data_IF_937037119635
#
_entry.id   IF_937037119635
#
_cell.length_a   1.000
_cell.length_b   1.000
_cell.length_c   1.000
_cell.angle_alpha   90.00
_cell.angle_beta   90.00
_cell.angle_gamma   90.00
#
_symmetry.space_group_name_H-M   'P 1'
#
loop_
_entity.id
_entity.type
_entity.pdbx_description
1 polymer ?
#
# COMPACT_ATOMS: atom_id res chain seq x y z
N UNK A 1 5.36 7.54 -27.60
CA UNK A 1 5.97 7.84 -26.10
C UNK A 1 6.86 7.30 -25.96
N UNK A 2 8.39 7.91 -25.79
CA UNK A 2 9.53 6.54 -25.01
C UNK A 2 9.16 6.32 -23.56
N UNK A 3 8.92 5.12 -23.61
CA UNK A 3 8.56 4.68 -22.07
C UNK A 3 9.49 4.16 -20.77
N UNK A 4 10.34 3.96 -21.26
CA UNK A 4 11.86 4.13 -20.91
C UNK A 4 11.78 5.28 -20.19
N UNK A 5 12.42 6.66 -21.00
CA UNK A 5 12.68 7.59 -20.89
C UNK A 5 11.80 8.13 -19.86
N UNK A 6 10.37 7.77 -19.68
CA UNK A 6 8.86 8.60 -18.98
C UNK A 6 9.10 8.13 -17.91
N UNK A 7 9.98 6.44 -17.35
CA UNK A 7 10.55 6.04 -16.73
C UNK A 7 11.15 6.62 -15.92
N UNK A 8 12.63 6.66 -16.37
CA UNK A 8 13.98 7.65 -15.95
C UNK A 8 13.65 8.65 -15.65
N UNK A 9 12.54 9.52 -15.67
CA UNK A 9 12.35 11.25 -15.77
C UNK A 9 11.13 11.00 -14.58
N UNK A 10 10.50 9.81 -14.25
CA UNK A 10 9.87 9.71 -13.11
C UNK A 10 10.65 9.57 -11.78
N UNK A 11 11.73 8.30 -11.98
CA UNK A 11 12.32 8.15 -10.97
C UNK A 11 13.36 9.38 -10.53
N UNK A 12 14.02 9.90 -11.25
CA UNK A 12 15.23 10.96 -10.90
C UNK A 12 14.60 12.28 -11.17
N UNK A 13 13.56 12.94 -11.15
CA UNK A 13 12.56 13.92 -11.45
C UNK A 13 11.60 14.35 -10.08
N UNK A 14 11.03 13.14 -9.97
CA UNK A 14 9.42 12.48 -9.30
C UNK A 14 9.57 12.18 -8.02
N UNK A 15 10.70 11.00 -8.10
CA UNK A 15 10.90 10.58 -6.56
C UNK A 15 12.30 10.55 -6.14
N UNK A 16 12.87 10.93 -6.19
CA UNK A 16 14.53 11.12 -6.48
C UNK A 16 14.10 12.65 -4.95
N UNK A 17 13.73 13.36 -5.47
CA UNK A 17 13.01 14.93 -5.10
C UNK A 17 12.06 14.55 -3.78
N UNK A 18 11.52 13.38 -3.40
CA UNK A 18 10.39 13.18 -2.01
C UNK A 18 11.62 12.23 -1.51
N UNK A 19 12.38 12.38 -1.11
CA UNK A 19 13.56 12.23 -0.51
C UNK A 19 13.33 10.34 -0.65
N UNK A 20 13.07 9.27 -1.50
CA UNK A 20 13.18 8.02 -1.98
C UNK A 20 15.16 7.97 -2.46
N UNK A 21 16.05 7.53 -1.14
CA UNK A 21 17.22 7.56 -1.59
C UNK A 21 17.68 6.05 -2.04
N UNK A 22 16.62 5.06 -1.52
CA UNK A 22 16.92 3.77 -0.95
C UNK A 22 16.94 3.06 -2.74
N UNK A 23 18.66 2.72 -3.02
CA UNK A 23 18.72 2.16 -4.57
C UNK A 23 18.20 0.77 -4.44
N UNK A 24 17.75 -0.07 -3.79
CA UNK A 24 16.59 -0.95 -4.11
C UNK A 24 15.79 -0.66 -4.24
N UNK A 25 15.16 0.14 -3.77
CA UNK A 25 13.45 1.21 -3.74
C UNK A 25 13.77 1.25 -5.76
N UNK A 26 14.36 2.47 -5.32
CA UNK A 26 14.85 3.30 -7.12
C UNK A 26 14.77 1.78 -8.38
N UNK A 27 15.85 0.81 -8.21
CA UNK A 27 16.14 -0.22 -9.24
C UNK A 27 14.80 -1.13 -9.08
N UNK A 28 13.71 -1.26 -8.32
CA UNK A 28 12.55 -1.89 -8.08
C UNK A 28 11.79 -1.04 -9.40
N UNK A 29 11.35 0.20 -8.98
CA UNK A 29 10.59 0.52 -10.12
C UNK A 29 10.81 0.69 -11.36
N UNK A 30 12.19 0.18 -11.94
CA UNK A 30 12.78 0.25 -13.19
C UNK A 30 12.37 -1.45 -13.46
N UNK A 31 12.36 -2.45 -12.65
CA UNK A 31 12.46 -3.97 -12.87
C UNK A 31 10.73 -4.04 -12.86
N UNK A 32 9.69 -3.50 -12.03
CA UNK A 32 8.57 -4.17 -12.37
C UNK A 32 7.89 -2.89 -12.99
N UNK A 33 7.23 -3.09 -14.05
CA UNK A 33 6.44 -2.26 -15.31
C UNK A 33 5.30 -1.89 -14.63
N UNK A 34 5.26 -0.48 -13.86
CA UNK A 34 4.20 0.22 -13.54
C UNK A 34 3.32 0.27 -14.76
N UNK A 35 3.22 0.99 -15.81
CA UNK A 35 2.64 1.07 -16.91
C UNK A 35 1.77 -0.31 -16.98
N UNK A 36 1.82 -1.50 -16.77
CA UNK A 36 1.73 -2.83 -16.65
C UNK A 36 0.16 -2.78 -15.89
N UNK A 37 0.59 -2.37 -14.60
CA UNK A 37 -0.65 -2.24 -13.45
C UNK A 37 -1.77 -1.62 -13.85
N UNK A 38 -1.91 -0.64 -14.78
CA UNK A 38 -2.59 0.19 -15.05
C UNK A 38 -4.10 -0.41 -16.29
N UNK A 39 -5.38 0.57 -15.92
CA UNK A 39 -6.30 -0.17 -17.21
C UNK A 39 -5.37 0.72 -18.42
N UNK A 40 -5.60 0.20 -19.89
CA UNK A 40 -4.83 0.10 -21.22
C UNK A 40 -5.33 1.67 -21.40
N UNK A 41 -6.38 2.53 -20.96
CA UNK A 41 -6.29 4.44 -21.27
C UNK A 41 -5.49 4.65 -20.42
N UNK A 42 -4.94 4.33 -19.34
CA UNK A 42 -3.87 5.23 -18.66
C UNK A 42 -2.27 4.89 -18.97
N UNK A 43 -2.25 4.00 -20.01
CA UNK A 43 -0.72 3.35 -19.48
C UNK A 43 -0.14 4.79 -19.89
N UNK A 44 -0.17 5.74 -20.85
CA UNK A 44 1.04 6.41 -21.70
C UNK A 44 0.60 7.85 -20.20
N UNK A 45 -0.05 7.54 -19.01
CA UNK A 45 0.29 8.37 -17.61
C UNK A 45 0.56 7.53 -16.62
N UNK A 46 1.36 6.77 -16.65
CA UNK A 46 1.35 5.48 -15.95
C UNK A 46 2.62 6.18 -15.00
N UNK A 47 3.09 7.14 -15.48
CA UNK A 47 4.48 7.57 -15.13
C UNK A 47 4.60 9.05 -14.27
N UNK A 48 3.45 9.61 -14.35
CA UNK A 48 2.62 11.19 -13.83
C UNK A 48 3.01 11.45 -12.79
N UNK A 49 3.05 12.23 -11.86
CA UNK A 49 2.54 12.30 -10.55
C UNK A 49 1.32 12.52 -10.12
N UNK A 50 0.24 11.65 -10.21
CA UNK A 50 -0.67 11.73 -9.90
C UNK A 50 -1.24 10.54 -9.74
N UNK A 51 -2.65 10.32 -9.20
CA UNK A 51 -3.22 9.27 -9.07
C UNK A 51 -4.16 8.52 -10.02
N UNK A 52 -4.27 6.81 -10.63
CA UNK A 52 -4.92 6.79 -11.94
C UNK A 52 -6.11 6.25 -11.07
N UNK A 53 -7.24 6.08 -11.78
CA UNK A 53 -8.38 5.44 -11.53
C UNK A 53 -7.90 3.97 -12.13
N UNK A 54 -8.84 3.41 -11.36
CA UNK A 54 -8.42 1.64 -11.95
C UNK A 54 -9.93 1.31 -12.74
N UNK A 55 -10.68 1.65 -12.14
CA UNK A 55 -12.30 1.55 -12.93
C UNK A 55 -12.87 2.39 -13.40
N UNK A 56 -13.78 2.27 -14.29
CA UNK A 56 -14.79 3.49 -14.71
C UNK A 56 -15.53 4.18 -13.80
N UNK A 57 -14.93 5.02 -13.77
CA UNK A 57 -16.25 6.43 -12.70
C UNK A 57 -15.79 5.88 -11.23
N UNK A 58 -14.61 5.53 -11.30
CA UNK A 58 -13.71 4.86 -10.10
C UNK A 58 -14.24 6.24 -8.81
N UNK A 59 -14.44 5.69 -7.66
CA UNK A 59 -14.88 6.39 -6.23
C UNK A 59 -13.04 6.64 -5.83
N UNK A 60 -13.07 7.49 -5.01
CA UNK A 60 -12.13 8.36 -4.14
C UNK A 60 -11.15 6.89 -4.01
N UNK A 61 -11.55 6.17 -3.29
CA UNK A 61 -10.55 4.54 -2.90
C UNK A 61 -10.02 3.85 -3.71
N UNK A 62 -10.88 3.66 -5.27
CA UNK A 62 -10.52 2.58 -6.44
C UNK A 62 -9.53 3.46 -7.59
N UNK A 63 -8.46 4.07 -6.79
CA UNK A 63 -7.24 4.59 -7.27
C UNK A 63 -5.68 4.59 -6.93
N UNK A 64 -4.64 3.81 -8.42
CA UNK A 64 -3.57 3.33 -7.83
C UNK A 64 -3.14 5.27 -7.46
N UNK A 65 -2.03 4.38 -6.62
CA UNK A 65 -1.47 5.60 -5.87
C UNK A 65 -0.22 6.89 -7.19
N UNK A 66 -0.33 7.92 -6.81
CA UNK A 66 1.34 8.69 -7.35
C UNK A 66 2.38 7.65 -6.71
N UNK A 67 3.28 7.74 -8.30
CA UNK A 67 4.31 6.90 -7.90
C UNK A 67 5.16 7.15 -6.86
N UNK A 68 5.71 8.65 -6.87
CA UNK A 68 6.22 8.78 -5.15
C UNK A 68 5.61 8.60 -3.75
N UNK A 69 4.48 8.25 -3.65
CA UNK A 69 3.66 7.52 -2.95
C UNK A 69 4.35 6.21 -2.50
N UNK A 70 4.17 5.51 -3.66
CA UNK A 70 4.17 4.00 -3.47
C UNK A 70 5.69 3.81 -3.04
N UNK A 71 6.22 4.61 -3.49
CA UNK A 71 8.06 4.44 -3.68
C UNK A 71 8.73 4.78 -1.90
N UNK A 72 7.89 5.81 -1.52
CA UNK A 72 7.89 6.23 -0.05
C UNK A 72 7.62 5.75 0.80
N UNK A 73 6.85 4.56 0.61
CA UNK A 73 6.04 3.99 1.51
C UNK A 73 6.58 2.73 1.54
N UNK A 74 6.98 2.32 0.37
CA UNK A 74 7.97 0.44 -0.09
C UNK A 74 9.40 1.20 1.08
N UNK A 75 10.18 2.27 0.95
CA UNK A 75 11.08 2.55 1.81
C UNK A 75 10.95 2.68 3.02
N UNK A 76 9.78 3.68 3.72
CA UNK A 76 9.78 3.61 4.89
C UNK A 76 9.33 2.15 6.16
N UNK A 77 8.54 1.38 5.24
CA UNK A 77 8.77 0.03 5.36
C UNK A 77 9.78 -0.81 5.75
N UNK A 78 10.61 -0.73 4.26
CA UNK A 78 12.19 -0.95 4.51
C UNK A 78 11.67 -2.36 4.45
N UNK A 79 11.03 -3.54 3.63
CA UNK A 79 10.40 -5.33 4.07
C UNK A 79 11.68 -5.48 3.72
N UNK A 80 11.97 -7.12 4.53
CA UNK A 80 12.87 -8.13 4.05
C UNK A 80 13.12 -8.91 3.78
N UNK A 81 13.75 -9.71 2.87
CA UNK A 81 13.21 -11.11 2.55
C UNK A 81 12.60 -12.26 3.35
N UNK A 82 12.77 -12.21 4.57
CA UNK A 82 11.90 -13.01 5.44
C UNK A 82 10.42 -12.59 5.94
N UNK A 83 10.63 -11.39 5.68
CA UNK A 83 9.50 -10.51 6.10
C UNK A 83 7.95 -11.33 5.98
N UNK A 84 6.91 -11.11 6.36
CA UNK A 84 5.15 -11.70 6.36
C UNK A 84 4.77 -10.52 6.30
N UNK A 85 4.20 -9.84 4.75
CA UNK A 85 3.22 -8.52 4.70
C UNK A 85 1.94 -9.22 4.98
N UNK A 86 0.99 -7.78 5.37
CA UNK A 86 -0.28 -7.81 5.28
C UNK A 86 -0.46 -6.37 4.51
N UNK A 87 -1.32 -6.26 3.63
CA UNK A 87 -1.76 -5.66 2.39
C UNK A 87 -2.92 -5.33 2.62
N UNK A 88 -3.74 -4.20 2.96
CA UNK A 88 -5.11 -3.99 3.13
C UNK A 88 -5.45 -2.98 1.64
N UNK A 89 -5.90 -3.62 0.95
CA UNK A 89 -6.31 -2.77 -0.46
C UNK A 89 -5.37 -3.01 -1.41
N UNK A 90 -5.57 -3.72 -2.34
CA UNK A 90 -4.46 -4.68 -3.28
C UNK A 90 -4.88 -3.41 -4.54
N UNK A 91 -5.87 -2.72 -4.58
CA UNK A 91 -6.23 -2.13 -6.05
C UNK A 91 -5.69 -2.44 -7.70
N UNK A 92 -4.54 -2.11 -8.15
CA UNK A 92 -4.11 -2.86 -9.05
C UNK A 92 -3.15 -3.50 -8.75
N UNK A 93 -2.51 -4.26 -7.85
CA UNK A 93 -1.54 -5.32 -7.55
C UNK A 93 0.00 -4.51 -7.66
N UNK A 94 0.36 -3.35 -8.10
CA UNK A 94 1.26 -2.92 -8.45
C UNK A 94 1.94 -2.57 -7.01
N UNK A 95 1.88 -1.94 -5.66
CA UNK A 95 2.67 -2.18 -4.47
C UNK A 95 2.63 -3.37 -3.74
N UNK A 96 1.64 -4.25 -4.10
CA UNK A 96 1.42 -5.91 -4.19
C UNK A 96 2.97 -6.18 -4.40
N UNK A 97 2.58 -5.72 -5.80
CA UNK A 97 4.38 -6.62 -6.26
C UNK A 97 5.72 -6.35 -5.94
N UNK A 98 5.59 -5.10 -6.01
CA UNK A 98 6.76 -4.53 -5.28
C UNK A 98 7.12 -4.93 -3.86
N UNK A 99 6.40 -4.82 -3.08
CA UNK A 99 6.26 -5.98 -1.81
C UNK A 99 6.60 -7.55 -1.85
N UNK A 100 5.98 -8.05 -3.05
CA UNK A 100 6.29 -9.05 -3.01
C UNK A 100 7.74 -9.84 -3.32
N UNK A 101 7.82 -8.60 -4.29
CA UNK A 101 9.92 -8.73 -4.62
C UNK A 101 10.85 -8.36 -3.66
N UNK A 102 10.41 -8.00 -2.14
CA UNK A 102 11.34 -7.69 -0.99
C UNK A 102 10.84 -8.54 0.07
N UNK A 103 9.84 -9.31 0.58
CA UNK A 103 9.50 -9.75 0.81
C UNK A 103 9.35 -11.37 0.81
N UNK A 104 9.33 -12.43 1.61
CA UNK A 104 8.93 -13.69 1.65
C UNK A 104 7.45 -14.00 1.34
N UNK A 105 6.64 -13.17 1.75
CA UNK A 105 5.08 -13.80 1.27
C UNK A 105 4.50 -12.61 1.70
N UNK A 106 3.44 -12.31 0.65
CA UNK A 106 2.39 -11.25 0.80
C UNK A 106 1.36 -11.71 0.56
N UNK A 107 0.57 -11.20 2.10
CA UNK A 107 -0.87 -11.45 2.17
C UNK A 107 -1.94 -10.03 1.48
N UNK A 108 -2.84 -9.94 0.78
CA UNK A 108 -3.17 -8.94 0.24
C UNK A 108 -4.77 -9.33 0.57
N UNK A 109 -5.60 -8.33 0.74
CA UNK A 109 -6.53 -8.36 0.81
C UNK A 109 -7.60 -7.48 0.21
N UNK A 110 -8.78 -7.31 -0.67
CA UNK A 110 -9.41 -5.94 -1.16
C UNK A 110 -10.81 -6.50 -1.48
N UNK A 111 -11.60 -5.42 -1.07
CA UNK A 111 -12.79 -5.26 -0.74
C UNK A 111 -13.61 -5.22 -2.03
N UNK A 112 -13.36 -4.69 -3.12
CA UNK A 112 -13.77 -4.78 -4.41
C UNK A 112 -13.58 -5.87 -5.01
N UNK A 113 -14.31 -6.84 -5.62
CA UNK A 113 -14.20 -8.20 -5.91
C UNK A 113 -13.33 -8.10 -7.20
N UNK A 114 -13.74 -6.92 -8.20
CA UNK A 114 -13.45 -6.09 -9.72
C UNK A 114 -12.25 -5.70 -9.13
N UNK A 115 -11.70 -5.13 -8.38
CA UNK A 115 -10.42 -4.71 -8.14
C UNK A 115 -9.67 -5.73 -7.85
N UNK A 116 -9.99 -6.65 -6.76
CA UNK A 116 -9.02 -7.83 -6.52
C UNK A 116 -8.63 -9.35 -7.85
N UNK A 117 -9.97 -9.30 -8.50
CA UNK A 117 -9.52 -9.95 -9.93
C UNK A 117 -8.69 -9.12 -10.66
N UNK A 118 -8.55 -7.46 -11.11
CA UNK A 118 -7.66 -7.26 -11.59
C UNK A 118 -6.42 -6.80 -10.81
N UNK A 119 -6.35 -6.84 -9.81
CA UNK A 119 -5.30 -6.91 -9.19
C UNK A 119 -4.17 -8.38 -9.53
N UNK A 120 -4.92 -9.11 -9.14
CA UNK A 120 -4.50 -10.96 -9.05
C UNK A 120 -4.48 -10.88 -10.68
N UNK A 121 -4.89 -10.26 -11.56
CA UNK A 121 -4.67 -10.40 -12.98
C UNK A 121 -3.08 -10.59 -13.35
N UNK A 122 -2.87 -9.08 -13.01
CA UNK A 122 -1.42 -8.35 -13.01
C UNK A 122 -0.29 -9.23 -12.49
N UNK A 123 -0.92 -9.06 -11.01
CA UNK A 123 0.50 -9.95 -10.08
C UNK A 123 0.68 -11.09 -11.01
N UNK A 124 0.02 -12.30 -11.67
CA UNK A 124 0.30 -12.94 -11.80
C UNK A 124 0.62 -13.19 -13.62
N UNK A 125 0.60 -11.86 -14.43
CA UNK A 125 0.92 -11.35 -15.60
C UNK A 125 2.52 -11.47 -15.57
N UNK A 126 2.97 -11.13 -14.37
CA UNK A 126 4.33 -10.60 -13.88
C UNK A 126 5.03 -11.77 -13.17
N UNK A 127 4.47 -12.93 -13.13
CA UNK A 127 5.00 -13.58 -12.48
C UNK A 127 5.13 -13.68 -11.32
N UNK A 128 4.76 -13.13 -9.99
CA UNK A 128 4.53 -13.12 -8.64
C UNK A 128 4.24 -14.11 -8.29
N UNK A 129 4.61 -14.98 -7.15
CA UNK A 129 3.72 -15.95 -7.08
C UNK A 129 3.99 -15.98 -5.32
N UNK A 130 4.64 -15.80 -4.48
CA UNK A 130 4.52 -15.44 -3.10
C UNK A 130 3.43 -14.43 -2.68
N UNK A 131 2.36 -14.44 -3.15
CA UNK A 131 1.20 -13.81 -2.75
C UNK A 131 0.16 -14.52 -2.36
N UNK A 132 -0.83 -14.33 -1.65
CA UNK A 132 -2.17 -14.46 -1.45
C UNK A 132 -3.21 -13.33 -1.35
N UNK A 133 -4.27 -13.89 -2.54
CA UNK A 133 -5.02 -12.32 -2.18
C UNK A 133 -6.14 -13.07 -1.97
N UNK A 134 -6.92 -11.88 -0.70
CA UNK A 134 -8.34 -12.83 -0.39
C UNK A 134 -9.09 -11.01 -0.74
N UNK A 135 -10.35 -11.95 -1.06
CA UNK A 135 -11.53 -10.65 -1.16
C UNK A 135 -12.34 -10.77 0.13
N UNK A 136 -12.11 -9.42 0.79
CA UNK A 136 -12.76 -9.14 2.08
C UNK A 136 -12.80 -7.70 2.40
N UNK A 137 -12.86 -7.38 3.48
CA UNK A 137 -12.95 -5.91 4.38
C UNK A 137 -11.58 -5.95 5.55
N UNK A 138 -10.71 -5.82 5.18
CA UNK A 138 -9.68 -5.45 6.22
C UNK A 138 -9.41 -4.52 6.93
N UNK A 139 -10.13 -3.93 6.94
CA UNK A 139 -10.64 -1.96 7.70
C UNK A 139 -10.86 -2.42 9.40
N UNK A 140 -11.31 -4.02 9.56
CA UNK A 140 -11.39 -4.20 11.27
C UNK A 140 -10.14 -5.53 11.29
N UNK A 141 -9.39 -5.82 10.49
CA UNK A 141 -8.38 -6.57 10.98
C UNK A 141 -8.26 -7.81 9.62
N UNK A 142 -6.74 -8.33 9.71
CA UNK A 142 -7.13 -9.78 8.59
C UNK A 142 -8.72 -10.12 8.81
N UNK A 143 -8.62 -10.75 7.30
CA UNK A 143 -10.00 -11.60 7.53
C UNK A 143 -9.77 -12.69 7.83
N UNK A 144 -10.77 -13.71 8.22
CA UNK A 144 -10.71 -15.05 8.66
C UNK A 144 -9.52 -15.88 7.86
N UNK A 145 -9.38 -16.10 6.06
CA UNK A 145 -8.93 -16.34 5.39
C UNK A 145 -7.31 -16.20 5.74
N UNK A 146 -6.71 -15.26 5.84
CA UNK A 146 -5.35 -14.34 6.77
C UNK A 146 -5.26 -14.47 7.82
N UNK A 147 -5.95 -14.41 8.76
CA UNK A 147 -6.19 -14.29 10.57
C UNK A 147 -4.94 -14.80 10.77
N UNK A 148 -4.91 -16.00 10.70
CA UNK A 148 -3.56 -17.02 10.99
C UNK A 148 -2.91 -17.53 10.35
N UNK A 149 -2.68 -16.19 9.05
CA UNK A 149 -1.32 -16.21 9.06
C UNK A 149 -0.39 -15.71 9.82
N UNK A 150 -0.71 -14.79 10.36
CA UNK A 150 -0.22 -13.78 11.38
C UNK A 150 0.97 -14.72 12.06
N UNK A 151 1.47 -14.20 13.07
CA UNK A 151 1.72 -12.67 13.12
C UNK A 151 2.81 -12.04 11.94
N UNK A 152 2.43 -10.74 11.45
CA UNK A 152 2.87 -10.00 10.47
C UNK A 152 4.19 -8.91 10.98
N UNK A 153 5.34 -9.13 10.00
CA UNK A 153 6.32 -8.29 9.97
C UNK A 153 6.19 -6.82 9.58
N UNK A 154 4.94 -6.80 8.39
CA UNK A 154 4.72 -5.50 8.06
C UNK A 154 3.37 -5.41 7.66
N UNK A 155 2.57 -4.26 8.20
CA UNK A 155 1.31 -4.18 7.60
C UNK A 155 0.87 -3.00 6.97
N UNK A 156 0.57 -2.86 5.87
CA UNK A 156 0.05 -1.86 4.63
C UNK A 156 -1.11 -1.75 4.88
N UNK A 157 -1.70 -0.25 5.03
CA UNK A 157 -2.81 0.06 4.76
C UNK A 157 -3.03 0.84 3.31
N UNK A 158 -3.91 0.77 2.47
CA UNK A 158 -3.73 1.37 1.19
C UNK A 158 -4.59 2.90 1.23
N UNK A 159 -5.88 2.85 1.86
CA UNK A 159 -6.17 4.21 2.50
C UNK A 159 -6.32 4.82 3.72
N UNK A 160 -6.40 5.68 3.78
CA UNK A 160 -6.47 6.41 5.81
C UNK A 160 -7.41 6.46 6.50
N UNK A 161 -6.89 6.26 7.80
CA UNK A 161 -8.19 5.75 8.66
C UNK A 161 -8.06 6.97 9.49
N UNK A 162 -8.89 7.17 10.45
CA UNK A 162 -9.59 7.89 11.70
C UNK A 162 -8.04 7.94 12.63
N UNK A 163 -8.42 6.51 13.03
CA UNK A 163 -7.14 5.76 13.88
C UNK A 163 -6.71 4.65 13.39
N UNK A 164 -5.52 3.70 13.60
CA UNK A 164 -5.28 2.78 12.92
C UNK A 164 -6.16 1.65 14.00
N UNK A 165 -6.83 0.42 13.20
CA UNK A 165 -7.46 -0.26 13.95
C UNK A 165 -6.76 -1.05 14.97
N UNK A 166 -6.91 -1.49 16.19
CA UNK A 166 -6.20 -2.09 17.49
C UNK A 166 -6.06 -3.83 16.60
N UNK A 167 -6.77 -4.23 15.98
CA UNK A 167 -6.82 -5.29 15.73
C UNK A 167 -5.48 -5.69 14.19
N UNK A 168 -5.27 -4.85 13.48
CA UNK A 168 -4.03 -4.70 12.65
C UNK A 168 -2.60 -4.38 13.43
N UNK A 169 -2.89 -3.71 14.77
CA UNK A 169 -1.57 -3.39 15.38
C UNK A 169 -1.22 -4.69 16.19
N UNK A 170 -1.87 -5.63 16.97
CA UNK A 170 -1.96 -6.71 17.76
C UNK A 170 -1.84 -7.44 16.55
N UNK A 171 -1.65 -7.42 15.18
CA UNK A 171 -1.38 -8.52 14.32
C UNK A 171 0.32 -8.72 13.76
N UNK A 172 0.63 -7.20 14.29
CA UNK A 172 1.80 -7.54 14.26
C UNK A 172 2.94 -7.91 15.20
N UNK A 173 3.78 -8.80 14.58
CA UNK A 173 5.16 -9.20 15.21
C UNK A 173 5.70 -8.42 15.91
N UNK A 174 6.35 -9.10 17.43
CA UNK A 174 7.35 -7.86 17.79
C UNK A 174 8.42 -7.28 16.95
N UNK A 175 8.60 -6.19 16.94
CA UNK A 175 9.57 -5.76 15.97
C UNK A 175 8.92 -5.42 14.48
N UNK A 176 7.74 -5.33 14.32
CA UNK A 176 6.87 -5.33 13.23
C UNK A 176 6.57 -4.04 13.00
N UNK A 177 6.35 -3.81 12.13
CA UNK A 177 5.83 -2.13 11.72
C UNK A 177 4.36 -2.09 10.85
N UNK A 178 3.84 -1.03 10.93
CA UNK A 178 2.63 -0.82 10.27
C UNK A 178 2.43 0.49 9.70
N UNK A 179 2.17 0.98 8.34
CA UNK A 179 1.67 2.13 7.59
C UNK A 179 0.72 2.43 7.62
N UNK A 180 -0.19 3.68 8.20
CA UNK A 180 -1.26 4.13 7.96
C UNK A 180 -1.35 6.02 7.64
N UNK A 181 -1.90 6.31 6.91
CA UNK A 181 -2.33 8.03 6.54
C UNK A 181 -3.90 7.71 7.97
N UNK A 182 -3.21 8.08 8.53
CA UNK A 182 -4.08 8.68 10.23
C UNK A 182 -4.55 9.85 10.29
N UNK A 183 -5.73 10.61 10.22
CA UNK A 183 -6.65 11.56 10.40
C UNK A 183 -7.77 11.88 9.31
N UNK A 184 -7.95 12.71 9.29
CA UNK A 184 -9.90 13.27 8.40
C UNK A 184 -9.13 14.67 7.74
N UNK A 185 -9.49 14.20 6.56
CA UNK A 185 -9.61 15.99 5.60
C UNK A 185 -10.17 16.70 6.31
N UNK A 186 -9.36 18.52 6.35
CA UNK A 186 -8.14 18.24 5.51
C UNK A 186 -6.36 17.99 6.70
N UNK A 187 -6.93 17.42 7.20
CA UNK A 187 -5.49 17.00 8.58
C UNK A 187 -5.30 15.98 8.50
N UNK A 188 -4.32 15.06 7.97
CA UNK A 188 -4.00 13.80 8.10
C UNK A 188 -2.70 13.92 7.48
N UNK A 189 -1.91 12.62 8.47
CA UNK A 189 -0.64 12.28 8.20
C UNK A 189 -0.12 11.04 7.90
N UNK A 190 0.86 11.14 7.62
CA UNK A 190 1.33 9.04 7.26
C UNK A 190 2.47 8.68 8.86
N UNK A 191 2.11 8.02 8.94
CA UNK A 191 2.87 7.46 10.04
C UNK A 191 3.48 6.03 9.93
N UNK A 192 4.19 5.69 10.41
CA UNK A 192 5.17 4.60 10.69
C UNK A 192 4.60 3.98 12.46
N UNK A 193 4.14 2.93 12.74
CA UNK A 193 3.63 1.98 14.34
C UNK A 193 4.74 1.12 13.76
N UNK A 194 5.46 0.71 15.05
CA UNK A 194 6.49 0.08 15.45
C UNK A 194 6.04 -1.21 16.53
N UNK A 195 5.82 -2.36 16.52
CA UNK A 195 5.35 -2.95 17.93
C UNK A 195 6.76 -3.00 18.50
N UNK A 196 6.74 -2.67 19.94
CA UNK A 196 7.87 -2.87 20.65
C UNK A 196 8.28 -3.40 21.68
N UNK A 197 6.56 -3.70 21.81
CA UNK A 197 6.65 -5.40 23.07
C UNK A 197 5.30 -5.75 22.29
N UNK A 198 4.99 -7.27 23.03
CA UNK A 198 3.35 -7.83 23.05
C UNK A 198 2.59 -6.32 23.53
N UNK A 199 1.52 -5.40 22.55
CA UNK A 199 0.85 -4.66 23.09
C UNK A 199 1.28 -3.30 23.41
N UNK A 200 2.37 -3.18 23.32
CA UNK A 200 2.98 -1.55 23.06
C UNK A 200 3.17 -1.41 21.46
N UNK A 201 3.17 0.01 21.25
CA UNK A 201 3.39 0.44 19.83
C UNK A 201 3.86 2.02 19.89
N UNK A 202 5.09 2.28 19.45
CA UNK A 202 5.58 3.26 19.17
C UNK A 202 4.92 4.01 17.70
N UNK A 203 4.08 5.09 17.68
CA UNK A 203 4.31 5.58 16.40
C UNK A 203 5.08 6.85 16.31
N UNK A 204 5.56 7.26 14.58
CA UNK A 204 6.44 7.95 14.37
C UNK A 204 5.73 8.67 13.23
N UNK A 205 5.65 9.95 12.93
CA UNK A 205 5.08 11.19 12.33
C UNK A 205 5.89 10.72 10.86
N UNK A 206 5.80 10.88 9.59
CA UNK A 206 6.52 10.83 8.55
C UNK A 206 6.52 11.98 7.52
N UNK A 207 5.31 12.54 7.07
CA UNK A 207 5.03 13.39 6.07
C UNK A 207 3.10 13.31 6.28
N UNK A 208 2.94 14.94 5.89
CA UNK A 208 1.00 15.33 5.78
C UNK A 208 0.99 15.37 4.59
N UNK A 209 -0.24 14.24 4.57
CA UNK A 209 -0.78 13.91 2.89
C UNK A 209 -2.62 14.12 2.84
N UNK A 210 -2.90 14.30 1.39
CA UNK A 210 -4.46 13.46 1.82
C UNK A 210 -4.27 12.26 1.34
N UNK A 211 -5.26 11.30 1.84
CA UNK A 211 -5.67 10.05 0.82
C UNK A 211 -6.97 9.68 1.36
N UNK A 212 -7.45 8.50 0.49
CA UNK A 212 -8.90 8.74 0.06
C UNK A 212 -9.34 7.44 1.70
N UNK A 213 -10.31 7.61 2.10
CA UNK A 213 -10.76 6.87 3.35
C UNK A 213 -10.55 4.96 3.41
N UNK A 214 -10.26 4.52 3.96
CA UNK A 214 -10.27 3.14 3.89
C UNK A 214 -12.06 2.75 4.26
N UNK A 215 -12.59 2.26 3.21
CA UNK A 215 -13.88 1.98 3.42
C UNK A 215 -13.94 0.85 4.57
N UNK A 216 -15.75 1.41 5.48
CA UNK A 216 -15.94 0.49 6.79
C UNK A 216 -14.71 0.78 7.84
N UNK A 217 -13.77 1.73 7.61
CA UNK A 217 -13.10 1.51 9.13
C UNK A 217 -14.09 2.60 10.27
N UNK A 218 -13.32 2.39 11.76
CA UNK A 218 -14.11 2.56 12.37
C UNK A 218 -14.11 4.30 12.63
N UNK A 219 -15.49 4.78 13.58
CA UNK A 219 -15.05 6.43 13.30
C UNK A 219 -15.30 6.76 14.81
N UNK A 220 -14.14 7.69 15.06
CA UNK A 220 -14.33 7.93 16.23
C UNK A 220 -15.31 8.40 17.00
N UNK A 221 -15.71 8.48 18.08
CA UNK A 221 -17.07 8.49 18.59
C UNK A 221 -17.30 10.36 19.00
N UNK A 222 -17.93 10.90 18.05
CA UNK A 222 -18.09 12.31 18.23
C UNK A 222 -18.70 12.70 19.24
N UNK A 223 -18.87 13.39 19.88
CA UNK A 223 -19.44 14.46 21.40
C UNK A 223 -20.52 14.93 20.35
N UNK A 224 -21.62 14.31 21.05
CA UNK A 224 -22.75 15.60 20.29
C UNK A 224 -22.77 15.76 21.80
N UNK A 225 -23.11 17.27 21.90
CA UNK A 225 -23.69 18.18 22.96
C UNK A 225 -25.26 18.11 23.39
#
# INVERSE_FOLDING_TARGET
MNLEQARSNMVEQQIRTWEVLDQDVLDLLYTVPREEFVPPSWRNLAFTDMEIPLVKDAGEGEKMWAPKMEARVLQELAPRRSDRVLEVGTGSGYLTALFAHRAAQVYSVELNPALAAFGKANIARHGVDNVTLAVGDGAKGAPPELSYRGPYDVVLLTGSVPMLPRALLESLAPGGRAFAVVGEAPVMTAKIFTCTAPGEFRAVELFETLLAPLANCEQPSRFRF
#
